data_IF_054277640825
#
_entry.id   IF_054277640825
#
_cell.length_a   1.000
_cell.length_b   1.000
_cell.length_c   1.000
_cell.angle_alpha   90.00
_cell.angle_beta   90.00
_cell.angle_gamma   90.00
#
_symmetry.space_group_name_H-M   'P 1'
#
loop_
_entity.id
_entity.type
_entity.pdbx_description
1 polymer ?
#
# COMPACT_ATOMS: atom_id res chain seq x y z
N UNK A 1 5.92 7.34 -15.31
CA UNK A 1 5.23 8.37 -14.51
C UNK A 1 4.72 7.63 -12.55
N UNK A 2 5.69 8.32 -11.52
CA UNK A 2 4.97 7.47 -10.56
C UNK A 2 3.92 8.62 -9.65
N UNK A 3 3.38 8.32 -9.35
CA UNK A 3 2.32 9.18 -8.32
C UNK A 3 2.90 8.78 -6.95
N UNK A 4 2.49 10.41 -6.12
CA UNK A 4 3.09 10.15 -4.75
C UNK A 4 2.19 11.59 -4.36
N UNK A 5 1.65 11.28 -3.06
CA UNK A 5 1.48 12.22 -2.59
C UNK A 5 1.96 13.89 -2.72
N UNK A 6 1.55 14.98 -2.93
CA UNK A 6 2.47 16.00 -2.16
C UNK A 6 2.59 16.59 -0.79
N UNK A 7 3.66 17.54 -0.72
CA UNK A 7 3.90 18.10 0.46
C UNK A 7 3.02 18.53 1.08
N UNK A 8 2.43 18.09 2.43
CA UNK A 8 1.44 18.63 3.42
C UNK A 8 0.28 17.32 2.87
N UNK A 9 0.15 16.47 2.46
CA UNK A 9 -0.43 15.70 1.99
C UNK A 9 -0.80 14.68 3.22
N UNK A 10 -1.97 13.70 3.24
CA UNK A 10 -2.31 12.35 4.13
C UNK A 10 -0.76 11.31 3.15
N UNK A 11 0.00 10.76 3.91
CA UNK A 11 0.67 9.75 3.34
C UNK A 11 -0.40 8.41 2.71
N UNK A 12 0.56 7.55 1.78
CA UNK A 12 0.17 7.09 0.79
C UNK A 12 -1.16 5.53 1.51
N UNK A 13 -1.32 5.15 2.83
CA UNK A 13 -2.25 4.88 3.03
C UNK A 13 -3.71 4.72 3.76
N UNK A 14 -3.64 6.51 3.46
CA UNK A 14 -4.63 7.02 4.02
C UNK A 14 -6.50 6.92 2.87
N UNK A 15 -7.20 6.30 3.79
CA UNK A 15 -8.40 5.91 3.05
C UNK A 15 -9.04 7.15 1.79
N UNK A 16 -8.41 8.41 1.66
CA UNK A 16 -8.96 9.38 0.75
C UNK A 16 -8.28 8.77 -0.92
N UNK A 17 -7.41 8.32 -0.54
CA UNK A 17 -6.54 7.70 -2.14
C UNK A 17 -7.45 6.68 -2.62
N UNK A 18 -8.02 5.92 -1.95
CA UNK A 18 -8.23 4.94 -2.38
C UNK A 18 -9.20 4.58 -3.67
N UNK A 19 -10.22 6.11 -4.16
CA UNK A 19 -10.74 6.05 -5.41
C UNK A 19 -10.13 6.34 -6.27
N UNK A 20 -8.99 6.89 -6.18
CA UNK A 20 -7.67 7.33 -7.07
C UNK A 20 -6.91 5.75 -7.45
N UNK A 21 -6.94 5.03 -6.65
CA UNK A 21 -5.78 4.03 -6.77
C UNK A 21 -6.75 2.67 -7.65
N UNK A 22 -7.99 3.16 -7.37
CA UNK A 22 -8.65 2.02 -7.86
C UNK A 22 -9.07 2.24 -9.83
N UNK A 23 -9.28 3.79 -9.80
CA UNK A 23 -9.24 4.82 -11.00
C UNK A 23 -8.12 4.35 -11.91
N UNK A 24 -6.41 4.35 -11.09
CA UNK A 24 -5.23 4.18 -11.89
C UNK A 24 -5.30 2.47 -12.07
N UNK A 25 -5.78 1.87 -11.42
CA UNK A 25 -5.69 0.46 -11.75
C UNK A 25 -6.90 -0.27 -12.53
N UNK A 26 -7.88 0.58 -12.76
CA UNK A 26 -8.92 -0.47 -13.71
C UNK A 26 -8.45 0.83 -15.16
N UNK A 27 -7.41 1.77 -15.09
CA UNK A 27 -7.00 1.82 -16.54
C UNK A 27 -5.27 1.24 -16.45
N UNK A 28 -5.24 -0.07 -16.43
CA UNK A 28 -3.92 -0.98 -16.32
C UNK A 28 -2.69 -0.54 -16.02
N UNK A 29 -2.97 0.48 -14.81
CA UNK A 29 -1.58 1.17 -14.47
C UNK A 29 -1.46 0.78 -12.95
N UNK A 30 0.01 0.48 -12.38
CA UNK A 30 -0.12 0.33 -11.42
C UNK A 30 0.02 1.14 -10.25
N UNK A 31 -0.07 1.66 -9.02
CA UNK A 31 0.06 2.21 -7.96
C UNK A 31 1.33 1.99 -7.16
N UNK A 32 2.05 3.26 -6.53
CA UNK A 32 3.05 3.28 -5.80
C UNK A 32 2.60 4.18 -4.23
N UNK A 33 1.83 3.87 -3.24
CA UNK A 33 1.59 3.91 -2.09
C UNK A 33 2.54 4.26 -1.27
N UNK A 34 3.35 5.38 -1.39
CA UNK A 34 4.47 5.37 -0.25
C UNK A 34 3.95 5.79 0.83
N UNK A 35 5.35 5.38 1.95
CA UNK A 35 4.88 5.51 3.45
C UNK A 35 3.92 5.24 3.97
N UNK A 36 3.74 4.33 3.48
CA UNK A 36 2.23 3.60 4.13
C UNK A 36 2.68 2.86 5.27
N UNK A 37 1.38 3.49 6.55
CA UNK A 37 1.94 2.60 7.87
C UNK A 37 1.53 1.33 8.39
N UNK A 38 1.77 0.36 9.07
CA UNK A 38 2.20 -0.58 9.09
C UNK A 38 0.32 -0.99 9.36
N UNK A 39 -0.68 -0.51 10.42
CA UNK A 39 -1.91 -0.33 10.34
C UNK A 39 -2.45 0.07 9.24
N UNK A 40 -2.17 1.04 8.41
CA UNK A 40 -2.88 1.51 7.35
C UNK A 40 -2.80 0.03 6.13
N UNK A 41 -1.99 -0.52 6.28
CA UNK A 41 -1.61 -1.83 4.98
C UNK A 41 -2.67 -2.96 5.09
N UNK A 42 -3.53 -3.19 6.33
CA UNK A 42 -4.86 -3.83 5.76
C UNK A 42 -5.78 -3.55 5.14
N UNK A 43 -6.71 -2.34 5.71
CA UNK A 43 -7.87 -1.95 5.21
C UNK A 43 -7.32 -0.89 3.50
N UNK A 44 -6.14 -0.59 3.40
CA UNK A 44 -5.49 -0.75 2.00
C UNK A 44 -5.62 -2.08 1.23
N UNK A 45 -5.14 -2.88 1.57
CA UNK A 45 -5.27 -4.25 0.56
C UNK A 45 -6.86 -4.41 0.83
N UNK A 46 -7.11 -4.69 1.48
CA UNK A 46 -9.21 -4.90 1.79
C UNK A 46 -9.60 -4.26 0.86
N UNK A 47 -9.28 -2.59 1.06
CA UNK A 47 -10.21 -1.91 -0.09
C UNK A 47 -9.85 -1.76 -1.67
N UNK A 48 -8.60 -2.15 -1.87
CA UNK A 48 -8.25 -1.81 -3.65
C UNK A 48 -7.81 -2.71 -4.09
N UNK A 49 -7.78 -4.30 -3.30
CA UNK A 49 -6.87 -5.68 -4.00
C UNK A 49 -5.09 -5.34 -3.83
N UNK A 50 -4.62 -6.58 -3.70
CA UNK A 50 -2.59 -6.63 -4.33
C UNK A 50 -2.51 -6.08 -5.32
N UNK A 51 -3.38 -6.58 -6.24
CA UNK A 51 -2.85 -7.00 -7.69
C UNK A 51 -2.39 -4.96 -8.24
N UNK A 52 -1.21 -5.19 -8.43
CA UNK A 52 -0.99 -3.56 -8.94
C UNK A 52 -0.48 -2.77 -8.17
N UNK A 53 -0.17 -3.13 -7.15
CA UNK A 53 0.41 -2.56 -5.89
C UNK A 53 2.20 -2.54 -5.57
N UNK A 54 2.71 -1.36 -5.91
CA UNK A 54 3.85 -1.93 -5.09
C UNK A 54 4.10 -1.15 -4.13
N UNK A 55 4.47 -1.58 -2.65
CA UNK A 55 3.77 -0.55 -1.94
C UNK A 55 5.18 -0.52 -0.47
N UNK A 56 5.10 0.69 -0.94
CA UNK A 56 6.42 1.29 0.62
C UNK A 56 5.60 1.62 1.88
N UNK A 57 6.38 0.56 2.69
CA UNK A 57 6.18 0.76 4.16
C UNK A 57 6.74 1.74 4.83
N UNK A 58 6.37 2.50 5.95
CA UNK A 58 6.97 3.32 6.96
C UNK A 58 6.77 2.76 8.16
N UNK A 59 8.30 1.40 8.49
CA UNK A 59 8.35 1.01 9.46
C UNK A 59 9.50 1.46 10.31
N UNK A 60 9.23 1.01 11.64
CA UNK A 60 10.14 1.99 12.49
C UNK A 60 10.73 0.66 13.57
N UNK A 61 10.17 -0.11 13.37
CA UNK A 61 11.06 -1.51 14.52
C UNK A 61 10.87 -2.22 13.15
N UNK A 62 11.92 -2.93 13.38
CA UNK A 62 12.02 -4.34 13.01
C UNK A 62 11.42 -5.57 13.37
N UNK A 63 10.54 -5.13 14.43
CA UNK A 63 9.38 -6.51 15.02
C UNK A 63 8.51 -6.28 14.25
N UNK A 64 7.83 -5.41 13.93
CA UNK A 64 6.81 -4.69 12.77
C UNK A 64 6.56 -5.71 11.36
N UNK A 65 8.01 -6.15 10.95
CA UNK A 65 8.50 -7.04 9.88
C UNK A 65 7.89 -8.20 9.78
N UNK A 66 7.96 -9.13 10.50
CA UNK A 66 7.21 -10.37 10.81
C UNK A 66 5.81 -10.32 10.76
N UNK A 67 4.89 -9.40 10.69
CA UNK A 67 3.53 -9.13 11.08
C UNK A 67 2.97 -8.83 9.72
N UNK A 68 4.22 -7.83 9.28
CA UNK A 68 3.61 -7.09 7.99
C UNK A 68 3.70 -8.53 7.26
N UNK A 69 5.32 -9.62 7.00
CA UNK A 69 5.09 -10.44 6.15
C UNK A 69 4.01 -11.92 6.34
N UNK A 70 4.00 -11.45 7.38
CA UNK A 70 2.78 -12.54 7.72
C UNK A 70 0.81 -12.08 7.07
N UNK A 71 0.83 -11.51 7.34
CA UNK A 71 -0.16 -10.21 6.80
C UNK A 71 -0.25 -10.57 5.32
N UNK A 72 0.59 -9.99 4.81
CA UNK A 72 1.26 -9.56 3.19
C UNK A 72 0.84 -11.79 2.70
N UNK A 73 1.56 -12.08 2.84
CA UNK A 73 1.28 -13.39 2.75
C UNK A 73 0.16 -14.39 2.91
N UNK A 74 -1.01 -13.35 3.44
CA UNK A 74 -1.94 -14.01 3.36
C UNK A 74 -3.39 -13.58 2.41
N UNK A 75 -2.34 -12.31 1.55
CA UNK A 75 -2.73 -11.79 -0.08
C UNK A 75 -2.36 -12.16 -1.02
N UNK A 76 -1.44 -13.31 -0.83
CA UNK A 76 -0.32 -13.50 -1.52
C UNK A 76 0.76 -13.47 -1.92
N UNK A 77 1.29 -12.09 -0.88
CA UNK A 77 3.17 -12.07 -1.21
C UNK A 77 3.50 -13.14 -1.09
N UNK A 78 4.78 -13.37 -1.75
CA UNK A 78 5.71 -14.34 -1.42
C UNK A 78 6.97 -13.65 -1.16
N UNK A 79 7.99 -13.46 -0.42
CA UNK A 79 9.28 -12.73 -0.22
C UNK A 79 10.23 -14.13 -1.06
N UNK A 80 10.96 -13.91 -2.38
CA UNK A 80 11.56 -14.67 -3.28
C UNK A 80 13.28 -14.84 -2.40
#
# INVERSE_FOLDING_TARGET
MQWTPGYGQPQGGDPCWYDLYRRIKAAGKAVMPCWVRPDELKPLLDAVGPEGLNIELDLHRESEWEAILSLAASYGYHAD
#
